data_IF_770928506202
#
_entry.id   IF_770928506202
#
_cell.length_a   1.000
_cell.length_b   1.000
_cell.length_c   1.000
_cell.angle_alpha   90.00
_cell.angle_beta   90.00
_cell.angle_gamma   90.00
#
_symmetry.space_group_name_H-M   'P 1'
#
loop_
_entity.id
_entity.type
_entity.pdbx_description
1 polymer ?
#
# COMPACT_ATOMS: atom_id res chain seq x y z
N UNK A 1 -0.61 6.98 -34.70
CA UNK A 1 -1.37 7.79 -33.31
C UNK A 1 -2.28 6.56 -32.32
N UNK A 2 -0.73 6.08 -31.34
CA UNK A 2 -1.46 5.69 -30.33
C UNK A 2 -2.33 5.68 -29.49
N UNK A 3 -3.59 5.56 -29.43
CA UNK A 3 -4.36 5.66 -28.23
C UNK A 3 -3.59 6.07 -26.58
N UNK A 4 -4.18 6.93 -26.16
CA UNK A 4 -3.76 7.05 -24.60
C UNK A 4 -4.18 5.64 -23.86
N UNK A 5 -3.16 4.70 -23.37
CA UNK A 5 -3.20 3.76 -22.66
C UNK A 5 -4.09 4.56 -21.37
N UNK A 6 -5.26 3.76 -20.84
CA UNK A 6 -5.89 4.40 -19.90
C UNK A 6 -5.37 3.47 -18.57
N UNK A 7 -4.70 3.83 -17.40
CA UNK A 7 -4.69 2.55 -16.13
C UNK A 7 -5.61 2.28 -15.70
N UNK A 8 -5.45 0.59 -15.41
CA UNK A 8 -6.51 -0.45 -15.02
C UNK A 8 -6.72 -0.17 -13.37
N UNK A 9 -8.03 -0.29 -13.12
CA UNK A 9 -8.38 -0.17 -11.28
C UNK A 9 -7.12 -1.34 -10.74
N UNK A 10 -6.82 -2.09 -11.14
CA UNK A 10 -5.72 -2.84 -10.53
C UNK A 10 -4.21 -1.93 -10.24
N UNK A 11 -3.55 -1.64 -11.42
CA UNK A 11 -2.91 -0.15 -11.39
C UNK A 11 -2.48 0.95 -10.34
N UNK A 12 -4.53 1.40 -10.11
CA UNK A 12 -5.15 2.26 -9.64
C UNK A 12 -4.32 2.04 -7.88
N UNK A 13 -4.97 0.39 -7.91
CA UNK A 13 -4.77 -0.17 -6.50
C UNK A 13 -3.86 -0.54 -5.82
N UNK A 14 -2.61 -0.98 -7.08
CA UNK A 14 -1.30 -1.19 -6.68
C UNK A 14 -0.84 -0.09 -6.16
N UNK A 15 -1.25 1.37 -6.58
CA UNK A 15 -0.07 2.60 -6.06
C UNK A 15 -0.96 2.91 -5.03
N UNK A 16 -2.43 2.24 -4.34
CA UNK A 16 -3.04 3.00 -3.56
C UNK A 16 -2.69 1.80 -2.41
N UNK A 17 -2.30 0.84 -3.03
CA UNK A 17 -1.82 -0.26 -1.46
C UNK A 17 -0.19 0.10 -1.26
N UNK A 18 0.77 0.86 -2.14
CA UNK A 18 1.87 1.57 -1.89
C UNK A 18 2.03 2.42 -0.68
N UNK A 19 0.55 3.72 -1.30
CA UNK A 19 0.45 4.67 -0.23
C UNK A 19 0.08 4.63 0.96
N UNK A 20 -0.90 3.34 1.21
CA UNK A 20 -1.70 3.03 1.99
C UNK A 20 -0.93 2.09 3.32
N UNK A 21 0.29 1.65 2.61
CA UNK A 21 1.57 0.86 3.59
C UNK A 21 2.82 1.95 3.88
N UNK A 22 2.41 3.40 3.45
CA UNK A 22 3.65 4.34 3.79
C UNK A 22 3.06 5.21 4.86
N UNK A 23 1.78 4.99 4.87
CA UNK A 23 0.84 6.00 6.19
C UNK A 23 0.12 4.83 7.32
N UNK A 24 0.34 3.24 6.97
CA UNK A 24 0.13 2.42 8.24
C UNK A 24 0.54 2.84 9.22
N UNK A 25 1.60 3.53 9.73
CA UNK A 25 2.33 4.01 10.89
C UNK A 25 2.33 5.49 11.04
N UNK A 26 1.89 5.97 10.18
CA UNK A 26 1.26 7.60 10.34
C UNK A 26 2.51 8.33 9.88
N UNK A 27 3.76 7.82 9.51
CA UNK A 27 4.54 8.67 8.51
C UNK A 27 4.98 8.41 7.94
N UNK A 28 5.29 9.08 6.96
CA UNK A 28 5.64 8.97 5.71
C UNK A 28 7.30 9.59 5.67
N UNK A 29 8.29 8.33 4.82
CA UNK A 29 9.84 8.77 5.07
C UNK A 29 9.76 9.08 3.84
N UNK A 30 11.49 9.33 3.06
CA UNK A 30 11.77 9.94 1.90
C UNK A 30 11.97 8.78 1.52
N UNK A 31 12.63 7.26 2.06
CA UNK A 31 13.05 6.21 1.35
C UNK A 31 11.90 5.29 0.73
N UNK A 32 10.84 5.52 1.38
CA UNK A 32 9.21 5.21 1.13
C UNK A 32 8.88 5.54 -0.42
N UNK A 33 8.95 7.02 -0.17
CA UNK A 33 8.70 8.17 -1.18
C UNK A 33 9.46 8.02 -2.46
N UNK A 34 10.63 7.69 -2.08
CA UNK A 34 11.71 7.33 -2.92
C UNK A 34 11.47 5.85 -4.03
N UNK A 35 11.07 5.16 -3.10
CA UNK A 35 10.17 3.55 -3.34
C UNK A 35 9.24 3.65 -4.80
N UNK A 36 8.52 4.37 -4.18
CA UNK A 36 6.92 4.73 -4.94
C UNK A 36 7.35 5.39 -6.42
N UNK A 37 8.37 6.36 -6.58
CA UNK A 37 8.63 6.98 -7.78
C UNK A 37 9.45 5.78 -8.75
N UNK A 38 10.53 5.01 -7.79
CA UNK A 38 11.26 3.88 -8.65
C UNK A 38 10.29 3.17 -9.14
N UNK A 39 9.24 2.11 -8.21
CA UNK A 39 8.58 1.50 -8.63
C UNK A 39 7.79 2.23 -10.41
N UNK A 40 7.18 3.17 -10.12
CA UNK A 40 6.71 4.06 -11.38
C UNK A 40 7.64 4.45 -12.98
N UNK A 41 8.77 4.54 -12.32
CA UNK A 41 9.51 4.12 -13.64
C UNK A 41 9.89 3.31 -14.04
N UNK A 42 9.58 2.17 -12.97
CA UNK A 42 9.62 0.53 -13.39
C UNK A 42 8.61 -0.13 -14.21
N UNK A 43 7.12 1.06 -14.32
CA UNK A 43 6.00 0.45 -15.04
C UNK A 43 5.07 0.04 -14.44
N UNK A 44 5.19 -0.18 -12.78
CA UNK A 44 4.37 -0.89 -12.24
C UNK A 44 2.91 -0.77 -12.09
N UNK A 45 2.85 0.78 -11.94
CA UNK A 45 1.55 1.48 -12.17
C UNK A 45 0.78 1.97 -13.54
N UNK A 46 1.97 1.17 -14.14
CA UNK A 46 1.48 1.36 -15.98
C UNK A 46 1.69 3.01 -16.24
N UNK A 47 0.98 3.82 -17.07
CA UNK A 47 1.60 5.46 -17.18
C UNK A 47 0.18 6.28 -16.22
N UNK A 48 0.29 6.08 -14.81
CA UNK A 48 0.02 6.61 -14.04
C UNK A 48 1.07 8.04 -13.71
N UNK A 49 0.18 9.22 -13.62
CA UNK A 49 0.80 10.85 -13.18
C UNK A 49 0.92 10.74 -11.71
N UNK A 50 2.12 10.12 -11.38
CA UNK A 50 2.67 10.20 -9.94
C UNK A 50 2.30 11.09 -9.47
N UNK A 51 2.76 11.79 -9.22
CA UNK A 51 2.32 13.32 -8.78
C UNK A 51 1.29 14.02 -8.78
N UNK A 52 0.48 14.11 -9.39
CA UNK A 52 -0.88 14.24 -9.65
C UNK A 52 -1.84 12.71 -8.15
N UNK A 53 -1.37 11.69 -8.58
CA UNK A 53 -2.13 10.88 -7.75
C UNK A 53 -1.90 10.71 -6.17
N UNK A 54 -0.44 10.81 -6.25
CA UNK A 54 0.21 11.33 -4.80
C UNK A 54 -0.44 12.32 -4.14
N UNK A 55 -1.11 13.51 -5.13
CA UNK A 55 -1.57 14.81 -4.18
C UNK A 55 -3.11 14.41 -4.11
N UNK A 56 -3.41 13.64 -4.47
CA UNK A 56 -4.56 13.17 -4.96
C UNK A 56 -5.22 12.06 -3.24
N UNK A 57 -4.31 11.66 -3.41
CA UNK A 57 -4.13 10.63 -2.52
C UNK A 57 -3.72 11.20 -0.73
N UNK A 58 -3.12 11.82 -0.98
CA UNK A 58 -2.91 13.30 0.09
C UNK A 58 -4.07 13.65 0.76
N UNK A 59 -4.65 14.76 0.01
CA UNK A 59 -5.73 15.24 -0.11
C UNK A 59 -7.22 14.21 0.45
N UNK A 60 -7.05 13.05 -0.38
CA UNK A 60 -8.10 12.02 0.30
C UNK A 60 -7.81 11.85 2.14
N UNK A 61 -6.75 11.22 1.76
CA UNK A 61 -6.27 11.24 4.11
C UNK A 61 -6.74 11.87 4.30
N UNK A 62 -6.48 13.11 4.45
CA UNK A 62 -6.49 14.47 4.91
C UNK A 62 -8.07 15.07 4.83
N UNK A 63 -8.82 14.33 4.13
CA UNK A 63 -10.37 14.49 4.48
C UNK A 63 -11.16 13.56 5.12
N UNK A 64 -10.30 12.26 5.37
CA UNK A 64 -11.05 10.78 5.44
C UNK A 64 -10.68 10.61 6.59
N UNK A 65 -9.28 10.87 7.60
CA UNK A 65 -8.42 10.36 8.22
C UNK A 65 -8.58 8.53 7.72
N UNK A 66 -8.68 8.12 9.09
CA UNK A 66 -8.58 6.73 9.59
C UNK A 66 -9.70 5.82 8.48
N UNK A 67 -10.76 6.60 7.96
CA UNK A 67 -12.12 6.24 7.04
C UNK A 67 -11.32 6.16 5.77
N UNK A 68 -9.59 6.68 5.62
CA UNK A 68 -9.37 5.79 4.18
C UNK A 68 -9.02 4.91 3.78
N UNK A 69 -8.65 4.08 5.15
CA UNK A 69 -8.43 2.96 5.06
C UNK A 69 -9.86 1.98 4.71
N UNK A 70 -10.73 2.43 5.30
CA UNK A 70 -12.25 1.88 4.69
C UNK A 70 -12.42 1.59 2.90
N UNK A 71 -12.26 2.69 2.70
CA UNK A 71 -12.37 2.94 0.78
C UNK A 71 -10.99 1.96 0.25
N UNK A 72 -9.83 2.09 1.20
CA UNK A 72 -8.80 1.22 0.35
C UNK A 72 -9.52 -0.13 0.23
N UNK A 73 -9.47 -0.73 1.42
CA UNK A 73 -10.03 -2.36 1.44
C UNK A 73 -11.08 -2.78 0.77
N UNK A 74 -12.17 -1.55 0.98
CA UNK A 74 -13.33 -1.93 -0.22
C UNK A 74 -12.96 -2.15 -1.73
N UNK A 75 -11.35 -1.12 -2.32
CA UNK A 75 -11.64 -1.18 -3.58
C UNK A 75 -10.49 -2.75 -3.66
N UNK A 76 -9.82 -3.19 -2.78
CA UNK A 76 -9.42 -4.36 -2.79
C UNK A 76 -10.10 -6.02 -2.69
N UNK A 77 -11.46 -5.23 -2.33
CA UNK A 77 -12.38 -6.41 -2.32
C UNK A 77 -12.86 -6.42 -3.93
N UNK A 78 -12.99 -5.28 -4.11
CA UNK A 78 -13.83 -5.31 -5.80
C UNK A 78 -12.70 -5.39 -6.80
N UNK A 79 -11.73 -5.09 -6.80
CA UNK A 79 -10.99 -5.63 -8.01
C UNK A 79 -11.06 -7.06 -8.50
N UNK A 80 -11.43 -7.38 -9.45
CA UNK A 80 -10.79 -9.10 -9.56
C UNK A 80 -9.30 -9.32 -9.89
N UNK A 81 -8.10 -9.67 -9.17
CA UNK A 81 -6.74 -9.98 -9.48
C UNK A 81 -6.59 -11.27 -9.31
N UNK A 82 -5.66 -11.43 -10.43
CA UNK A 82 -5.32 -13.03 -10.31
C UNK A 82 -4.19 -13.45 -8.99
N UNK A 83 -4.28 -14.77 -8.47
CA UNK A 83 -3.13 -14.75 -7.79
C UNK A 83 -1.60 -13.87 -8.07
N UNK A 84 -1.24 -13.72 -9.25
CA UNK A 84 0.15 -13.26 -9.67
C UNK A 84 -0.03 -11.71 -8.95
N UNK A 85 -1.12 -11.29 -9.47
CA UNK A 85 -1.45 -9.35 -9.06
C UNK A 85 -1.31 -9.28 -7.62
N UNK A 86 -2.19 -10.29 -6.88
CA UNK A 86 -1.95 -10.05 -5.53
C UNK A 86 -0.57 -10.33 -4.68
N UNK A 87 0.17 -11.06 -5.48
CA UNK A 87 1.35 -11.48 -4.77
C UNK A 87 2.25 -10.69 -5.32
N UNK A 88 2.25 -9.48 -6.61
CA UNK A 88 2.63 -8.27 -6.82
C UNK A 88 2.21 -7.29 -6.11
N UNK A 89 1.41 -6.73 -5.68
CA UNK A 89 0.63 -6.13 -4.81
C UNK A 89 1.64 -6.48 -3.13
N UNK A 90 1.39 -7.83 -2.40
CA UNK A 90 1.51 -8.19 -1.43
C UNK A 90 3.47 -7.43 -1.50
N UNK A 91 4.17 -7.97 -2.25
CA UNK A 91 5.82 -7.59 -2.58
C UNK A 91 5.69 -6.23 -2.74
N UNK A 92 4.80 -5.01 -3.14
CA UNK A 92 4.98 -3.59 -2.93
C UNK A 92 4.87 -3.53 -1.60
N UNK A 93 3.82 -4.07 -1.28
CA UNK A 93 3.85 -4.03 -0.01
C UNK A 93 4.54 -3.93 0.92
N UNK A 94 5.07 -5.18 0.77
CA UNK A 94 6.33 -5.83 1.72
C UNK A 94 7.72 -4.60 1.66
N UNK A 95 8.16 -4.27 0.27
CA UNK A 95 8.69 -3.38 -0.22
C UNK A 95 8.91 -2.09 0.17
N UNK A 96 7.70 -1.61 0.33
CA UNK A 96 7.82 -0.08 1.31
C UNK A 96 7.67 -0.25 2.59
N UNK A 97 7.33 -1.28 3.54
CA UNK A 97 7.92 -1.17 5.07
C UNK A 97 9.07 -1.74 5.27
N UNK A 98 9.68 -2.23 4.15
CA UNK A 98 11.37 -2.37 4.14
C UNK A 98 12.26 -1.15 4.15
N UNK A 99 11.54 -0.03 3.07
CA UNK A 99 12.47 0.86 2.33
C UNK A 99 13.20 1.84 3.37
N UNK A 100 13.09 1.92 5.18
CA UNK A 100 13.34 2.40 6.34
C UNK A 100 14.40 1.24 7.20
N UNK A 101 14.78 0.38 6.33
CA UNK A 101 15.38 -0.55 6.95
C UNK A 101 14.84 -0.93 8.22
N UNK A 102 13.61 -1.26 8.87
CA UNK A 102 12.80 -1.18 10.11
C UNK A 102 11.32 -1.58 10.10
N UNK A 103 11.06 -2.52 10.03
CA UNK A 103 9.91 -3.53 10.12
C UNK A 103 9.06 -3.47 11.26
N UNK A 104 8.12 -2.21 11.63
CA UNK A 104 7.06 -2.31 12.75
C UNK A 104 5.83 -3.34 13.16
N UNK A 105 5.89 -3.62 14.20
CA UNK A 105 4.47 -4.56 14.92
C UNK A 105 3.44 -3.85 13.72
N UNK A 106 2.61 -2.69 13.69
CA UNK A 106 2.15 -2.19 13.29
C UNK A 106 1.85 -2.25 11.55
N UNK A 107 2.64 -2.15 10.91
CA UNK A 107 2.70 -2.21 9.60
C UNK A 107 2.63 -3.96 9.05
N UNK A 108 3.16 -5.00 10.22
CA UNK A 108 2.63 -6.43 10.45
C UNK A 108 1.49 -6.74 10.28
N UNK A 109 0.96 -5.64 11.41
CA UNK A 109 -0.50 -6.19 11.70
C UNK A 109 -1.63 -5.65 10.34
N UNK A 110 -0.77 -4.60 9.79
CA UNK A 110 -1.56 -3.70 8.36
C UNK A 110 -1.74 -5.03 7.26
N UNK A 111 -1.09 -5.83 7.37
CA UNK A 111 -0.24 -6.64 6.51
C UNK A 111 -1.25 -7.56 6.46
N UNK A 112 -1.67 -8.56 7.75
CA UNK A 112 -2.48 -9.14 8.52
C UNK A 112 -3.73 -8.80 7.58
N UNK A 113 -4.34 -7.45 7.97
CA UNK A 113 -5.52 -6.84 7.34
C UNK A 113 -6.09 -7.11 5.66
N UNK A 114 -4.60 -7.11 4.90
CA UNK A 114 -4.42 -6.67 3.31
C UNK A 114 -4.54 -8.19 3.52
N UNK A 115 -3.87 -9.14 3.99
CA UNK A 115 -3.85 -10.76 3.30
C UNK A 115 -5.74 -11.37 3.64
N UNK A 116 -6.31 -11.10 4.87
CA UNK A 116 -7.50 -11.58 4.56
C UNK A 116 -8.49 -11.37 3.65
N UNK A 117 -8.04 -10.10 2.73
CA UNK A 117 -8.81 -10.30 1.52
C UNK A 117 -8.73 -10.71 0.31
N UNK A 118 -7.25 -10.90 0.21
CA UNK A 118 -6.65 -11.55 -0.54
C UNK A 118 -7.20 -12.88 -1.05
N UNK A 119 -7.22 -13.52 -1.92
CA UNK A 119 -7.30 -15.06 -2.65
C UNK A 119 -6.21 -16.22 -2.77
N UNK A 120 -4.99 -15.55 -3.05
CA UNK A 120 -4.01 -16.26 -3.08
C UNK A 120 -3.51 -17.19 -1.88
N UNK A 121 -3.12 -18.39 -1.91
CA UNK A 121 -3.03 -19.18 -1.10
C UNK A 121 -1.72 -18.81 0.13
N UNK A 122 -1.98 -19.21 1.25
CA UNK A 122 -0.92 -19.13 2.59
C UNK A 122 0.46 -19.93 2.12
N UNK A 123 0.64 -20.82 1.05
CA UNK A 123 1.46 -21.55 0.48
C UNK A 123 2.13 -20.96 -0.34
N UNK A 124 1.68 -20.01 -1.47
CA UNK A 124 1.99 -19.21 -2.12
C UNK A 124 2.67 -18.39 -1.83
N UNK A 125 2.30 -17.27 -0.74
CA UNK A 125 2.72 -16.16 -0.18
C UNK A 125 4.14 -16.62 0.37
N UNK A 126 4.21 -17.63 1.25
CA UNK A 126 5.48 -18.14 2.17
C UNK A 126 6.53 -18.60 1.21
N UNK A 127 6.22 -19.11 0.27
CA UNK A 127 7.44 -19.44 -0.70
C UNK A 127 7.91 -18.35 -1.53
N UNK A 128 6.91 -17.35 -2.41
CA UNK A 128 7.49 -16.19 -2.25
C UNK A 128 8.08 -14.92 -1.48
N UNK A 129 7.54 -15.36 -0.14
CA UNK A 129 7.83 -13.84 0.48
C UNK A 129 8.10 -14.74 2.04
N UNK A 130 9.92 -15.96 1.87
CA UNK A 130 9.96 -16.52 3.22
C UNK A 130 9.98 -16.28 4.73
N UNK A 131 10.96 -14.87 4.53
CA UNK A 131 11.34 -14.06 5.28
C UNK A 131 10.24 -13.04 5.92
N UNK A 132 9.17 -12.44 5.36
CA UNK A 132 8.24 -11.83 5.84
C UNK A 132 6.66 -12.62 5.88
N UNK A 133 6.60 -13.40 5.17
CA UNK A 133 5.36 -14.38 5.10
C UNK A 133 4.95 -14.92 6.18
N UNK A 134 5.46 -15.60 6.51
CA UNK A 134 5.28 -16.28 7.60
C UNK A 134 4.76 -15.29 9.36
N UNK A 135 4.50 -14.21 9.01
CA UNK A 135 4.60 -13.42 10.10
C UNK A 135 2.83 -12.55 9.84
N UNK A 136 2.81 -13.04 9.01
CA UNK A 136 1.70 -12.28 8.48
C UNK A 136 0.42 -13.33 7.81
N UNK A 137 0.77 -14.53 7.29
CA UNK A 137 0.01 -15.51 7.36
C UNK A 137 -0.33 -16.24 8.19
N UNK A 138 -1.84 -16.10 8.35
CA UNK A 138 -2.55 -17.05 9.64
C UNK A 138 -2.56 -18.45 9.11
N UNK A 139 -2.38 -19.59 9.78
CA UNK A 139 -2.76 -20.78 9.66
C UNK A 139 -4.24 -21.21 9.96
N UNK A 140 -4.92 -20.41 10.82
CA UNK A 140 -6.29 -20.49 11.08
C UNK A 140 -7.37 -19.68 10.62
N UNK A 141 -7.96 -20.05 9.63
CA UNK A 141 -9.22 -19.08 9.11
C UNK A 141 -9.44 -17.81 8.76
N UNK A 142 -9.51 -17.26 7.63
CA UNK A 142 -9.57 -15.94 7.09
C UNK A 142 -11.40 -15.62 7.46
N UNK A 143 -12.06 -15.19 7.67
CA UNK A 143 -13.22 -14.65 7.76
C UNK A 143 -13.63 -12.79 8.02
N UNK A 144 -14.86 -12.88 7.39
CA UNK A 144 -15.22 -11.38 7.47
C UNK A 144 -15.26 -10.71 8.91
N UNK A 145 -15.64 -11.85 9.70
CA UNK A 145 -15.70 -11.19 11.07
C UNK A 145 -14.10 -11.13 11.82
N UNK A 146 -13.27 -12.28 11.24
CA UNK A 146 -12.33 -11.94 11.57
C UNK A 146 -11.45 -10.62 10.88
N UNK A 147 -11.64 -10.12 9.61
CA UNK A 147 -11.49 -8.92 9.21
C UNK A 147 -11.90 -7.88 10.26
N UNK A 148 -13.33 -7.75 10.31
CA UNK A 148 -13.64 -6.48 10.90
C UNK A 148 -13.33 -6.37 12.47
N UNK A 149 -12.44 -7.38 13.09
CA UNK A 149 -12.10 -7.71 14.50
C UNK A 149 -10.52 -6.76 14.35
N UNK A 150 -9.90 -7.61 13.64
CA UNK A 150 -8.96 -7.42 13.48
C UNK A 150 -8.46 -5.61 13.22
N UNK A 151 -9.38 -4.77 12.04
CA UNK A 151 -9.39 -3.79 11.69
C UNK A 151 -9.98 -3.06 12.90
N UNK A 152 -10.92 -3.21 12.96
CA UNK A 152 -11.34 -2.38 14.50
C UNK A 152 -10.48 -2.54 15.49
N UNK A 153 -9.48 -3.18 16.00
CA UNK A 153 -8.22 -3.23 17.39
C UNK A 153 -7.64 -2.10 16.34
N UNK A 154 -6.99 -2.37 15.26
CA UNK A 154 -5.77 -1.55 14.62
C UNK A 154 -6.77 -0.24 14.68
N UNK A 155 -7.96 0.60 13.79
CA UNK A 155 -8.49 1.41 13.77
C UNK A 155 -8.21 1.75 15.24
N UNK A 156 -8.90 1.65 16.24
CA UNK A 156 -9.08 2.22 17.64
C UNK A 156 -7.93 2.73 18.32
N UNK A 157 -6.79 2.23 17.90
CA UNK A 157 -5.46 2.84 18.68
C UNK A 157 -4.94 4.18 17.85
N UNK A 158 -5.54 4.55 16.50
CA UNK A 158 -4.80 5.21 15.30
C UNK A 158 -5.41 6.70 15.29
N UNK A 159 -4.79 7.46 15.22
CA UNK A 159 -5.01 8.75 14.93
C UNK A 159 -4.16 9.16 13.70
N UNK A 160 -5.03 9.50 13.09
CA UNK A 160 -4.15 10.04 11.64
C UNK A 160 -3.58 11.59 11.69
N UNK A 161 -2.26 11.69 11.35
CA UNK A 161 -2.01 13.11 11.13
C UNK A 161 -2.48 13.81 9.86
N UNK A 162 -2.84 14.97 9.85
CA UNK A 162 -2.65 15.73 8.37
C UNK A 162 -0.73 15.76 7.56
N UNK A 163 -0.74 15.15 6.24
CA UNK A 163 -0.55 15.20 6.07
C UNK A 163 0.38 16.43 4.93
N UNK A 164 1.20 16.58 4.92
CA UNK A 164 1.64 17.89 3.56
C UNK A 164 1.58 17.30 2.26
N UNK A 165 1.46 17.94 1.46
CA UNK A 165 1.69 17.66 0.31
C UNK A 165 3.21 17.58 0.31
N UNK A 166 4.69 18.19 0.73
CA UNK A 166 5.74 18.57 0.33
C UNK A 166 6.18 16.93 1.47
N UNK A 167 5.39 16.34 1.73
CA UNK A 167 5.72 15.02 2.51
C UNK A 167 6.20 13.53 1.44
N UNK A 168 5.25 13.99 0.19
CA UNK A 168 5.46 13.05 -0.68
C UNK A 168 6.54 13.94 -2.14
N UNK A 169 6.67 14.82 -1.28
CA UNK A 169 7.68 15.65 -2.55
C UNK A 169 9.04 14.84 -2.24
N UNK A 170 9.50 14.92 -3.85
CA UNK A 170 11.26 14.53 -4.40
C UNK A 170 11.95 16.20 -3.63
N UNK A 171 12.85 15.98 -2.20
CA UNK A 171 13.46 17.30 -2.46
C UNK A 171 14.93 17.02 -3.06
N UNK A 172 15.36 16.19 -3.48
CA UNK A 172 16.40 15.56 -4.16
C UNK A 172 16.63 16.67 -5.47
N UNK A 173 15.92 16.92 -5.97
CA UNK A 173 15.51 17.38 -7.12
C UNK A 173 15.49 19.00 -6.98
N UNK A 174 15.66 19.80 -5.97
CA UNK A 174 16.27 20.80 -5.36
C UNK A 174 17.70 21.16 -5.14
N UNK A 175 18.42 19.93 -4.82
CA UNK A 175 19.50 20.43 -4.91
C UNK A 175 20.49 20.56 -5.93
N UNK A 176 20.06 19.81 -6.92
CA UNK A 176 20.75 19.96 -8.81
C UNK A 176 20.44 21.30 -9.31
N UNK A 177 20.07 22.18 -8.69
CA UNK A 177 19.68 23.52 -8.81
C UNK A 177 20.70 25.04 -8.86
N UNK A 178 21.79 24.67 -8.15
CA UNK A 178 22.37 26.21 -7.75
C UNK A 178 23.51 25.63 -8.29
#
# INVERSE_FOLDING_TARGET
MTKPIIPTDYQRLHLKTVFAFMICDTHISQDEVSLIRQKAKDKVFGDLKIEDELAELIDHVNRRGIDFFDDYFKKVQRVEMTDEEELNLLQSAIQTIKADDKITQEEINFLKILRVLLQVSNESIVTRFPEVGPQFVDKDRFTDIYFKELYANYAKLKTMPIFDISDVQDITETIDRK
#
